data_IF_038741993299
#
_entry.id   IF_038741993299
#
_cell.length_a   1.000
_cell.length_b   1.000
_cell.length_c   1.000
_cell.angle_alpha   90.00
_cell.angle_beta   90.00
_cell.angle_gamma   90.00
#
_symmetry.space_group_name_H-M   'P 1'
#
loop_
_entity.id
_entity.type
_entity.pdbx_description
1 polymer ?
#
# COMPACT_ATOMS: atom_id res chain seq x y z
N UNK A 1 -7.31 12.60 9.42
CA UNK A 1 -7.26 13.24 10.77
C UNK A 1 -6.19 13.11 11.16
N UNK A 2 -5.44 13.88 11.94
CA UNK A 2 -3.62 14.27 11.82
C UNK A 2 -3.21 14.55 12.85
N UNK A 3 -1.78 14.52 13.90
CA UNK A 3 -1.07 14.76 14.58
C UNK A 3 0.19 15.27 14.18
N UNK A 4 0.48 16.57 14.62
CA UNK A 4 2.13 16.58 14.11
C UNK A 4 2.89 16.08 13.18
N UNK A 5 2.18 16.36 11.96
CA UNK A 5 2.87 15.43 10.50
C UNK A 5 3.35 16.01 9.64
N UNK A 6 4.02 17.69 10.37
CA UNK A 6 4.52 18.95 9.72
C UNK A 6 5.52 18.25 8.66
N UNK A 7 6.48 17.19 8.91
CA UNK A 7 7.49 16.51 7.75
C UNK A 7 6.67 16.01 6.23
N UNK A 8 5.46 16.03 6.31
CA UNK A 8 4.25 15.36 5.49
C UNK A 8 3.11 15.94 5.07
N UNK A 9 3.19 16.96 5.91
CA UNK A 9 1.66 17.67 5.77
C UNK A 9 0.90 18.11 4.70
N UNK A 10 2.00 19.33 4.57
CA UNK A 10 2.35 20.43 3.26
C UNK A 10 2.31 19.63 1.74
N UNK A 11 3.18 18.20 1.84
CA UNK A 11 3.46 17.54 0.48
C UNK A 11 1.99 16.84 0.28
N UNK A 12 1.01 15.86 1.01
CA UNK A 12 0.10 15.90 1.26
C UNK A 12 -0.85 16.96 0.38
N UNK A 13 -1.08 18.34 1.26
CA UNK A 13 -2.11 18.94 0.68
C UNK A 13 -1.56 19.33 -0.85
N UNK A 14 -0.25 19.84 -0.67
CA UNK A 14 -0.44 20.07 -2.64
C UNK A 14 -0.23 18.81 -3.81
N UNK A 15 0.17 17.90 -3.29
CA UNK A 15 -0.43 16.61 -4.36
C UNK A 15 -2.09 16.38 -4.48
N UNK A 16 -2.89 16.13 -3.39
CA UNK A 16 -3.99 16.15 -3.30
C UNK A 16 -4.56 17.19 -3.78
N UNK A 17 -4.54 18.73 -3.44
CA UNK A 17 -4.68 19.75 -4.07
C UNK A 17 -4.67 19.88 -5.70
N UNK A 18 -3.50 19.29 -6.28
CA UNK A 18 -2.71 19.20 -7.57
C UNK A 18 -3.86 18.64 -8.24
N UNK A 19 -4.39 17.01 -7.39
CA UNK A 19 -5.06 16.15 -8.13
C UNK A 19 -6.49 16.47 -8.13
N UNK A 20 -7.42 17.05 -7.16
CA UNK A 20 -8.33 17.51 -6.64
C UNK A 20 -8.88 18.97 -6.85
N UNK A 21 -8.24 19.75 -6.17
CA UNK A 21 -8.55 21.12 -5.78
C UNK A 21 -8.32 20.90 -4.24
N UNK A 22 -7.87 22.65 -3.91
CA UNK A 22 -7.84 22.74 -3.04
C UNK A 22 -9.12 22.72 -1.82
N UNK A 23 -10.19 23.48 -2.33
CA UNK A 23 -11.49 23.43 -1.77
C UNK A 23 -11.92 22.21 -1.85
N UNK A 24 -12.03 21.43 -2.31
CA UNK A 24 -11.86 19.61 -1.99
C UNK A 24 -11.52 18.76 -1.00
N UNK A 25 -10.35 19.85 -0.22
CA UNK A 25 -9.37 18.97 0.84
C UNK A 25 -10.28 19.45 2.01
N UNK A 26 -10.19 18.53 3.18
CA UNK A 26 -10.92 18.44 4.07
C UNK A 26 -10.19 17.90 5.23
N UNK A 27 -9.25 18.40 6.17
CA UNK A 27 -8.52 18.26 7.13
C UNK A 27 -9.00 18.36 8.64
N UNK A 28 -9.78 16.97 9.55
CA UNK A 28 -9.27 17.09 10.99
C UNK A 28 -7.67 17.01 11.66
N UNK A 29 -7.77 18.36 12.05
CA UNK A 29 -6.44 18.30 12.77
C UNK A 29 -6.66 17.85 14.19
N UNK A 30 -5.78 16.84 15.04
CA UNK A 30 -5.74 16.69 16.13
C UNK A 30 -5.80 17.15 17.15
N UNK A 31 -5.86 19.09 17.04
CA UNK A 31 -4.78 19.62 17.69
C UNK A 31 -3.68 19.96 18.14
N UNK A 32 -2.69 19.59 17.00
CA UNK A 32 -1.45 19.51 16.56
C UNK A 32 -0.80 20.74 17.25
N UNK A 33 0.59 20.83 17.38
CA UNK A 33 1.51 21.92 17.27
C UNK A 33 1.88 22.80 16.58
N UNK A 34 2.66 23.83 16.77
CA UNK A 34 2.84 25.35 16.24
C UNK A 34 3.34 24.99 14.37
N UNK A 35 4.22 23.80 14.25
CA UNK A 35 4.65 23.67 12.98
C UNK A 35 3.50 23.37 12.41
N UNK A 36 2.95 22.56 12.47
CA UNK A 36 1.60 21.98 11.62
C UNK A 36 0.23 22.59 11.74
N UNK A 37 -0.03 23.40 12.65
CA UNK A 37 -0.62 24.93 12.84
C UNK A 37 -0.38 25.84 11.61
N UNK A 38 1.17 26.08 11.36
CA UNK A 38 1.54 27.05 10.37
C UNK A 38 1.06 26.69 8.72
N UNK A 39 1.50 25.59 8.62
CA UNK A 39 1.33 24.88 7.78
C UNK A 39 -0.26 25.00 7.15
N UNK A 40 -1.15 24.69 8.24
CA UNK A 40 -2.68 24.61 8.02
C UNK A 40 -3.07 25.72 7.62
N UNK A 41 -3.17 26.55 8.66
CA UNK A 41 -3.31 28.09 8.25
C UNK A 41 -2.70 28.24 6.39
N UNK A 42 -1.51 28.45 6.27
CA UNK A 42 -1.08 28.92 4.96
C UNK A 42 -2.26 28.35 3.82
N UNK A 43 -2.35 27.08 3.84
CA UNK A 43 -3.10 26.45 3.02
C UNK A 43 -5.21 26.90 3.16
N UNK A 44 -5.83 27.31 3.92
CA UNK A 44 -6.95 26.94 4.88
C UNK A 44 -7.09 29.20 3.88
N UNK A 45 -6.03 29.50 3.63
CA UNK A 45 -5.93 30.56 2.80
C UNK A 45 -6.07 30.56 1.64
N UNK A 46 -5.42 29.27 1.18
CA UNK A 46 -5.61 28.91 -0.28
C UNK A 46 -7.49 27.88 -0.81
N UNK A 47 -8.22 27.99 0.33
CA UNK A 47 -9.34 27.23 0.23
C UNK A 47 -9.43 26.11 0.92
N UNK A 48 -8.48 24.94 1.54
CA UNK A 48 -9.09 24.10 2.38
C UNK A 48 -9.09 23.96 3.68
N UNK A 49 -10.31 23.26 3.56
CA UNK A 49 -11.38 22.91 4.92
C UNK A 49 -10.69 22.33 6.01
N UNK A 50 -10.45 23.27 7.12
CA UNK A 50 -9.67 22.67 8.11
C UNK A 50 -10.52 22.81 9.44
N UNK A 51 -10.70 21.51 10.31
CA UNK A 51 -11.54 21.60 11.66
C UNK A 51 -10.69 20.97 12.87
N UNK A 52 -10.80 21.40 13.55
CA UNK A 52 -9.79 20.51 14.88
C UNK A 52 -10.57 19.47 16.06
N UNK A 53 -10.06 18.49 16.37
CA UNK A 53 -11.03 17.58 17.00
C UNK A 53 -9.63 17.31 18.12
N UNK A 54 -10.30 17.01 19.42
CA UNK A 54 -9.29 16.56 20.48
C UNK A 54 -8.93 14.89 20.49
N UNK A 55 -10.21 14.64 20.41
CA UNK A 55 -10.39 13.03 20.69
C UNK A 55 -9.96 11.88 19.44
N UNK A 56 -8.98 11.66 19.62
CA UNK A 56 -8.55 10.92 18.59
C UNK A 56 -8.98 8.94 18.08
N UNK A 57 -9.46 8.96 19.08
CA UNK A 57 -10.01 7.93 19.38
C UNK A 57 -11.63 7.63 18.32
N UNK A 58 -11.95 8.68 18.02
CA UNK A 58 -13.67 9.27 17.26
C UNK A 58 -13.16 9.25 16.16
N UNK A 59 -11.63 9.23 15.47
CA UNK A 59 -11.44 9.38 14.25
C UNK A 59 -12.65 9.42 13.62
N UNK A 60 -13.01 7.99 13.16
CA UNK A 60 -13.95 7.09 12.50
C UNK A 60 -15.30 8.05 12.49
N UNK A 61 -16.04 8.31 13.87
CA UNK A 61 -17.39 8.84 13.63
C UNK A 61 -16.96 10.29 13.43
N UNK A 62 -15.70 11.26 13.30
CA UNK A 62 -15.22 12.43 12.63
C UNK A 62 -15.62 12.55 11.08
N UNK A 63 -14.86 11.79 10.70
CA UNK A 63 -14.66 11.60 9.28
C UNK A 63 -15.94 11.30 8.79
N UNK A 64 -17.11 10.15 9.25
CA UNK A 64 -18.36 9.74 9.58
C UNK A 64 -18.89 11.28 9.00
N UNK A 65 -18.82 12.02 10.05
CA UNK A 65 -20.05 13.22 10.12
C UNK A 65 -19.47 14.03 9.51
N UNK A 66 -18.04 14.27 8.73
CA UNK A 66 -17.40 15.40 7.90
C UNK A 66 -17.96 15.22 6.57
N UNK A 67 -18.06 13.51 6.19
CA UNK A 67 -18.67 13.11 4.60
C UNK A 67 -20.27 13.41 5.11
N UNK A 68 -20.67 13.14 5.79
CA UNK A 68 -22.27 13.45 6.05
C UNK A 68 -22.99 15.02 6.03
N UNK A 69 -21.74 15.64 6.25
CA UNK A 69 -22.22 17.17 6.04
C UNK A 69 -21.57 17.99 4.94
N UNK A 70 -21.15 17.28 4.07
CA UNK A 70 -20.40 17.30 2.98
C UNK A 70 -21.32 16.65 1.44
N UNK A 71 -21.73 15.73 1.97
CA UNK A 71 -22.71 14.62 0.99
C UNK A 71 -23.42 15.07 -0.60
N UNK A 72 -23.85 16.31 -0.43
CA UNK A 72 -24.64 17.06 -1.51
C UNK A 72 -23.40 18.18 -2.35
N UNK A 73 -22.11 17.90 -1.70
CA UNK A 73 -21.25 18.53 -2.42
C UNK A 73 -20.10 18.19 -3.14
N UNK A 74 -20.18 16.86 -3.30
CA UNK A 74 -18.85 15.99 -3.43
C UNK A 74 -19.61 14.41 -4.32
N UNK A 75 -18.90 13.65 -5.27
CA UNK A 75 -19.69 12.63 -5.53
C UNK A 75 -18.21 11.38 -4.88
N UNK A 76 -17.57 11.82 -4.24
CA UNK A 76 -17.11 10.36 -3.74
C UNK A 76 -16.43 11.45 -2.41
N UNK A 77 -16.34 10.56 -1.30
CA UNK A 77 -15.60 10.62 -0.27
C UNK A 77 -14.06 9.60 -0.33
N UNK A 78 -12.80 10.15 -0.43
CA UNK A 78 -11.49 9.91 0.37
C UNK A 78 -10.99 9.77 1.14
N UNK A 79 -11.22 9.04 2.21
CA UNK A 79 -11.18 9.05 3.81
C UNK A 79 -9.64 8.76 3.53
N UNK A 80 -8.49 9.77 3.81
CA UNK A 80 -6.82 9.09 3.63
C UNK A 80 -6.49 9.54 4.99
N UNK A 81 -5.23 8.73 5.41
CA UNK A 81 -4.10 9.30 5.88
C UNK A 81 -2.98 10.65 5.45
N UNK A 82 -2.34 11.49 6.40
CA UNK A 82 -1.80 12.15 5.94
C UNK A 82 -0.44 11.93 5.36
N UNK A 83 0.19 10.24 5.55
CA UNK A 83 0.99 9.26 4.92
C UNK A 83 0.58 9.11 3.65
N UNK A 84 -0.27 9.11 3.39
CA UNK A 84 -1.33 7.99 2.31
C UNK A 84 -1.09 8.91 0.46
N UNK A 85 -0.75 8.48 -0.49
CA UNK A 85 -1.14 9.15 -1.64
C UNK A 85 -1.56 8.35 -2.81
N UNK A 86 -2.61 8.78 -3.56
CA UNK A 86 -3.22 7.73 -4.16
C UNK A 86 -2.40 7.71 -5.78
N UNK A 87 -1.91 6.65 -6.56
CA UNK A 87 -1.36 6.13 -7.33
C UNK A 87 -2.75 5.59 -8.52
N UNK A 88 -2.20 5.65 -9.84
CA UNK A 88 -3.10 4.70 -10.86
C UNK A 88 -2.34 3.82 -11.11
N UNK A 89 -2.75 2.40 -11.33
CA UNK A 89 -1.97 1.16 -11.93
C UNK A 89 -2.57 1.36 -13.45
N UNK A 90 -1.95 1.34 -14.18
CA UNK A 90 -2.22 0.87 -15.92
C UNK A 90 -1.90 -0.39 -15.84
N UNK A 91 -2.76 -1.35 -15.58
CA UNK A 91 -2.54 -2.88 -16.24
C UNK A 91 -2.56 -3.28 -17.80
N UNK A 92 -3.14 -2.36 -18.27
CA UNK A 92 -3.56 -3.03 -20.12
C UNK A 92 -2.33 -2.39 -20.80
N UNK A 93 -1.36 -0.92 -20.31
CA UNK A 93 -0.31 -0.36 -21.14
C UNK A 93 0.89 -0.73 -20.19
N UNK A 94 0.94 -2.20 -19.59
CA UNK A 94 2.53 -2.39 -19.18
C UNK A 94 3.17 -2.61 -20.45
N UNK A 95 4.16 -2.14 -20.87
CA UNK A 95 5.02 -2.00 -22.28
C UNK A 95 4.89 -3.60 -22.43
N UNK A 96 4.87 -3.93 -23.64
CA UNK A 96 5.19 -5.59 -24.11
C UNK A 96 6.47 -5.93 -23.55
N UNK A 97 7.84 -5.30 -23.03
CA UNK A 97 8.62 -5.67 -22.76
C UNK A 97 8.94 -6.36 -21.19
N UNK A 98 7.93 -5.60 -20.64
CA UNK A 98 7.74 -6.13 -18.86
C UNK A 98 6.46 -7.35 -18.81
N UNK A 99 5.73 -7.28 -19.82
CA UNK A 99 4.46 -8.54 -19.90
C UNK A 99 5.93 -9.67 -20.23
N UNK A 100 6.86 -9.47 -21.53
CA UNK A 100 7.62 -10.80 -21.92
C UNK A 100 8.43 -10.59 -20.43
N UNK A 101 8.97 -10.02 -20.13
CA UNK A 101 9.65 -9.94 -18.75
C UNK A 101 8.88 -10.43 -17.69
N UNK A 102 7.86 -10.87 -16.91
CA UNK A 102 7.10 -11.36 -16.30
C UNK A 102 7.07 -12.76 -16.54
N UNK A 103 6.72 -13.14 -17.66
CA UNK A 103 6.75 -14.70 -18.08
C UNK A 103 7.79 -15.00 -18.20
N UNK A 104 9.32 -14.78 -18.79
CA UNK A 104 10.44 -15.13 -18.37
C UNK A 104 10.96 -15.10 -17.33
N UNK A 105 10.49 -14.26 -16.56
CA UNK A 105 11.06 -14.56 -14.86
C UNK A 105 10.62 -15.06 -14.20
N UNK A 106 9.20 -15.46 -14.10
CA UNK A 106 8.65 -16.50 -13.89
C UNK A 106 8.84 -18.04 -13.98
N UNK A 107 9.60 -18.11 -15.53
CA UNK A 107 9.88 -19.44 -15.94
C UNK A 107 9.14 -20.80 -16.11
N UNK A 108 7.85 -20.11 -15.79
CA UNK A 108 6.85 -21.42 -15.44
C UNK A 108 5.70 -21.22 -16.81
N UNK A 109 6.50 -20.70 -17.56
CA UNK A 109 5.41 -21.02 -19.07
C UNK A 109 6.14 -22.22 -20.08
N UNK A 110 6.16 -23.62 -20.02
CA UNK A 110 6.65 -24.42 -20.67
C UNK A 110 5.32 -24.17 -22.19
N UNK A 111 5.71 -23.58 -23.21
CA UNK A 111 5.08 -23.70 -24.03
C UNK A 111 4.43 -25.31 -25.12
N UNK A 112 5.36 -25.91 -24.85
CA UNK A 112 4.86 -27.20 -25.40
C UNK A 112 4.03 -28.02 -24.84
N UNK A 113 3.99 -27.23 -23.03
CA UNK A 113 2.97 -28.05 -21.95
C UNK A 113 1.41 -27.58 -22.33
N UNK A 114 1.78 -25.78 -22.83
CA UNK A 114 0.54 -25.08 -23.03
C UNK A 114 -0.09 -25.35 -24.23
N UNK A 115 0.48 -25.60 -25.01
CA UNK A 115 -0.11 -25.88 -26.57
C UNK A 115 -0.61 -27.16 -26.83
N UNK A 116 -0.18 -28.09 -26.06
CA UNK A 116 -0.95 -29.65 -25.62
C UNK A 116 -1.90 -29.26 -25.12
N UNK A 117 -1.92 -28.54 -23.83
CA UNK A 117 -2.82 -28.35 -22.95
C UNK A 117 -4.16 -27.77 -23.52
N UNK A 118 -3.92 -26.95 -24.59
CA UNK A 118 -4.63 -25.78 -24.74
C UNK A 118 -4.63 -25.55 -26.89
N UNK A 119 -4.73 -26.71 -27.12
CA UNK A 119 -4.45 -26.44 -29.02
C UNK A 119 -5.23 -25.63 -29.32
N UNK A 120 -5.98 -24.64 -29.18
CA UNK A 120 -6.79 -23.61 -29.56
C UNK A 120 -5.39 -22.37 -29.88
N UNK A 121 -5.07 -22.52 -29.04
CA UNK A 121 -3.43 -21.52 -28.96
C UNK A 121 -2.95 -22.02 -30.27
N UNK A 122 -2.55 -22.76 -31.09
CA UNK A 122 -2.49 -23.36 -32.66
C UNK A 122 -2.71 -22.46 -33.35
N UNK A 123 -3.56 -21.42 -33.50
CA UNK A 123 -4.72 -21.06 -34.15
C UNK A 123 -4.88 -19.82 -34.23
N UNK A 124 -4.34 -19.16 -32.87
CA UNK A 124 -4.52 -17.74 -32.71
C UNK A 124 -3.19 -17.46 -31.85
N UNK A 125 -1.89 -18.09 -32.26
CA UNK A 125 -0.11 -18.24 -31.94
C UNK A 125 -0.02 -19.11 -32.76
N UNK A 126 1.09 -18.38 -33.94
CA UNK A 126 2.06 -18.97 -34.89
C UNK A 126 3.27 -18.89 -34.42
N UNK A 127 3.41 -18.62 -33.76
CA UNK A 127 5.08 -18.11 -33.26
C UNK A 127 5.13 -18.38 -31.52
N UNK A 128 6.31 -18.58 -31.04
CA UNK A 128 6.72 -19.35 -29.69
C UNK A 128 6.12 -17.81 -28.84
N UNK A 129 6.76 -16.65 -29.44
CA UNK A 129 6.66 -15.39 -28.73
C UNK A 129 4.86 -15.23 -29.08
N UNK A 130 4.22 -15.46 -30.11
CA UNK A 130 2.64 -15.13 -30.08
C UNK A 130 2.14 -15.97 -29.16
N UNK A 131 2.78 -17.37 -28.61
CA UNK A 131 2.41 -18.22 -27.78
C UNK A 131 2.00 -17.84 -25.91
N UNK A 132 3.53 -17.12 -25.69
CA UNK A 132 3.84 -16.54 -24.47
C UNK A 132 2.89 -15.19 -24.45
N UNK A 133 2.56 -14.16 -25.12
CA UNK A 133 1.28 -13.04 -25.39
C UNK A 133 0.16 -13.65 -25.22
N UNK A 134 -0.15 -14.62 -25.83
CA UNK A 134 -1.65 -15.71 -25.53
C UNK A 134 -1.65 -16.06 -24.25
N UNK A 135 -0.63 -16.54 -23.74
CA UNK A 135 -0.43 -16.81 -22.28
C UNK A 135 -1.07 -16.01 -21.33
N UNK A 136 -0.22 -14.84 -21.59
CA UNK A 136 -0.45 -13.39 -20.36
C UNK A 136 -1.67 -12.92 -20.60
N UNK A 137 -2.32 -12.76 -22.14
CA UNK A 137 -3.28 -12.34 -22.13
C UNK A 137 -4.70 -12.07 -21.99
N UNK A 138 -4.75 -13.98 -22.33
CA UNK A 138 -5.98 -14.87 -22.20
C UNK A 138 -5.81 -15.91 -21.40
N UNK A 139 -4.96 -16.94 -21.43
CA UNK A 139 -4.46 -17.99 -20.43
C UNK A 139 -4.63 -17.92 -19.00
N UNK A 140 -3.71 -17.23 -18.58
CA UNK A 140 -3.53 -16.51 -17.51
C UNK A 140 -5.12 -16.29 -16.22
N UNK A 141 -5.50 -14.85 -17.28
CA UNK A 141 -6.96 -14.85 -16.80
C UNK A 141 -7.91 -15.86 -16.69
N UNK A 142 -7.94 -17.26 -17.21
CA UNK A 142 -8.72 -18.06 -17.69
C UNK A 142 -7.90 -19.26 -16.62
N UNK A 143 -7.32 -18.72 -15.67
CA UNK A 143 -6.35 -19.52 -14.86
C UNK A 143 -5.46 -21.09 -15.55
N UNK A 144 -5.62 -20.47 -16.95
CA UNK A 144 -4.40 -22.24 -17.28
C UNK A 144 -3.21 -22.16 -17.00
N UNK A 145 -2.89 -23.63 -16.98
CA UNK A 145 -1.58 -24.10 -16.36
C UNK A 145 -0.75 -24.16 -17.31
N UNK A 146 0.38 -23.44 -17.10
CA UNK A 146 1.65 -22.99 -18.00
C UNK A 146 2.86 -23.97 -18.04
N UNK A 147 2.73 -24.71 -17.05
CA UNK A 147 3.55 -25.79 -16.91
C UNK A 147 3.21 -27.39 -16.39
N UNK A 148 3.80 -28.23 -16.42
CA UNK A 148 3.82 -29.61 -15.94
C UNK A 148 4.07 -29.28 -14.20
N UNK A 149 3.33 -29.85 -13.40
CA UNK A 149 3.99 -30.19 -12.21
C UNK A 149 5.46 -30.67 -11.59
N UNK A 150 5.77 -31.66 -12.74
CA UNK A 150 7.54 -31.60 -12.86
C UNK A 150 8.44 -30.33 -12.59
N UNK A 151 8.63 -29.97 -13.85
CA UNK A 151 8.69 -28.16 -14.05
C UNK A 151 9.07 -27.46 -12.54
N UNK A 152 7.37 -27.26 -11.89
CA UNK A 152 7.35 -26.40 -10.89
C UNK A 152 8.56 -26.72 -9.77
N UNK A 153 8.99 -27.80 -10.26
CA UNK A 153 9.80 -28.48 -8.71
C UNK A 153 11.53 -27.42 -9.14
N UNK A 154 11.72 -27.55 -10.30
CA UNK A 154 12.51 -27.66 -11.34
C UNK A 154 13.41 -26.00 -11.35
N UNK A 155 12.46 -25.27 -11.01
CA UNK A 155 12.63 -23.68 -10.90
C UNK A 155 13.65 -23.04 -9.95
N UNK A 156 14.01 -24.04 -8.87
CA UNK A 156 15.12 -23.79 -8.11
C UNK A 156 16.43 -23.43 -8.31
N UNK A 157 16.91 -23.19 -9.44
CA UNK A 157 18.21 -23.29 -9.79
C UNK A 157 18.37 -22.44 -10.78
N UNK A 158 17.59 -21.00 -10.59
CA UNK A 158 18.50 -19.46 -11.28
C UNK A 158 19.17 -18.99 -10.16
N UNK A 159 20.60 -18.65 -10.87
CA UNK A 159 21.36 -18.16 -10.07
C UNK A 159 21.97 -16.34 -10.23
N UNK A 160 22.56 -15.51 -9.16
CA UNK A 160 22.39 -14.58 -8.86
C UNK A 160 23.56 -13.84 -9.79
N UNK A 161 24.19 -14.25 -10.37
CA UNK A 161 25.26 -13.93 -11.37
C UNK A 161 24.13 -13.70 -12.95
N UNK A 162 23.72 -14.03 -13.15
CA UNK A 162 22.33 -14.18 -14.12
C UNK A 162 21.67 -12.97 -14.41
N UNK A 163 21.00 -12.27 -12.72
CA UNK A 163 20.77 -10.99 -12.25
C UNK A 163 21.68 -9.59 -12.57
N UNK A 164 22.77 -9.82 -11.76
CA UNK A 164 23.51 -8.73 -11.68
C UNK A 164 24.13 -8.29 -13.16
N UNK A 165 24.14 -9.11 -14.42
CA UNK A 165 24.35 -8.74 -15.86
C UNK A 165 22.93 -8.03 -16.36
N UNK A 166 22.31 -8.30 -16.11
CA UNK A 166 20.57 -7.51 -16.60
C UNK A 166 20.79 -6.12 -15.92
N UNK A 167 21.00 -6.33 -14.21
CA UNK A 167 21.19 -4.72 -13.58
C UNK A 167 22.14 -3.88 -14.51
N UNK A 168 23.35 -4.37 -14.66
CA UNK A 168 24.29 -3.19 -15.40
C UNK A 168 23.97 -2.71 -16.76
N UNK A 169 23.33 -3.50 -17.39
CA UNK A 169 22.48 -2.92 -18.48
C UNK A 169 21.47 -1.92 -18.95
N UNK A 170 20.90 -1.97 -17.54
CA UNK A 170 19.07 -1.43 -17.72
C UNK A 170 19.38 -0.16 -16.82
N UNK A 171 19.92 -0.52 -15.84
CA UNK A 171 20.14 0.72 -14.73
C UNK A 171 19.53 2.10 -14.54
N UNK A 172 19.86 2.88 -15.44
CA UNK A 172 19.81 4.16 -15.64
C UNK A 172 18.35 4.61 -16.04
N UNK A 173 17.60 3.62 -16.60
CA UNK A 173 15.57 3.94 -16.57
C UNK A 173 14.94 3.34 -15.64
N UNK A 174 15.70 3.03 -14.36
CA UNK A 174 14.80 2.16 -13.57
C UNK A 174 14.57 2.76 -12.39
N UNK A 175 13.63 3.71 -11.83
CA UNK A 175 12.74 4.07 -10.94
C UNK A 175 11.74 2.81 -10.98
N UNK A 176 12.22 2.17 -10.19
CA UNK A 176 10.91 0.73 -10.00
C UNK A 176 11.14 -0.10 -8.80
N UNK A 177 9.70 0.26 -7.88
CA UNK A 177 9.13 -1.01 -7.04
C UNK A 177 10.16 -2.35 -7.34
N UNK A 178 9.22 -3.10 -5.80
CA UNK A 178 8.66 -4.48 -5.53
C UNK A 178 7.46 -4.91 -4.84
N UNK A 179 6.02 -5.49 -5.64
CA UNK A 179 6.82 -6.58 -6.73
C UNK A 179 6.06 -5.86 -8.23
N UNK A 180 7.14 -5.36 -8.61
CA UNK A 180 6.47 -4.91 -10.07
C UNK A 180 5.03 -4.84 -10.63
N UNK A 181 4.37 -3.39 -10.17
CA UNK A 181 2.65 -2.86 -10.79
C UNK A 181 3.75 -1.64 -11.21
N UNK A 182 3.03 -1.48 -12.38
CA UNK A 182 3.61 0.05 -12.77
C UNK A 182 2.36 1.18 -12.68
N UNK A 183 2.71 1.61 -11.06
CA UNK A 183 1.88 2.49 -10.91
C UNK A 183 2.55 4.32 -11.63
N UNK A 184 1.49 4.98 -11.51
CA UNK A 184 1.58 5.88 -12.52
C UNK A 184 0.73 7.18 -11.56
N UNK A 185 1.43 7.99 -10.90
CA UNK A 185 1.08 9.31 -10.41
C UNK A 185 1.07 10.56 -11.08
N UNK A 186 0.57 10.20 -12.43
CA UNK A 186 -0.10 11.18 -13.67
C UNK A 186 -1.44 11.25 -13.61
N UNK A 187 -1.88 12.59 -13.04
CA UNK A 187 -3.09 13.71 -12.39
C UNK A 187 -4.17 13.20 -13.90
N UNK A 188 -3.68 13.25 -15.21
CA UNK A 188 -4.88 13.23 -16.35
C UNK A 188 -5.55 11.37 -16.16
N UNK A 189 -4.69 10.38 -15.66
CA UNK A 189 -4.81 8.79 -15.88
C UNK A 189 -5.80 8.64 -14.70
N UNK A 190 -5.05 9.33 -13.30
CA UNK A 190 -6.06 9.22 -11.73
C UNK A 190 -7.43 9.85 -12.05
N UNK A 191 -7.52 11.22 -12.65
CA UNK A 191 -8.97 12.04 -13.06
C UNK A 191 -9.46 10.96 -13.68
N UNK A 192 -9.01 11.12 -15.23
CA UNK A 192 -10.00 10.06 -16.39
C UNK A 192 -10.69 8.64 -15.72
N UNK A 193 -9.65 8.07 -14.40
CA UNK A 193 -10.34 6.63 -13.85
C UNK A 193 -11.49 6.81 -13.01
N UNK A 194 -11.18 8.27 -12.06
CA UNK A 194 -12.21 8.65 -11.39
C UNK A 194 -13.63 8.64 -12.08
N UNK A 195 -13.56 9.81 -13.17
CA UNK A 195 -14.53 9.80 -14.15
C UNK A 195 -15.43 8.60 -14.79
N UNK A 196 -14.57 7.70 -15.07
CA UNK A 196 -15.18 6.18 -15.25
C UNK A 196 -15.77 5.52 -14.28
N UNK A 197 -15.52 5.83 -12.61
CA UNK A 197 -16.27 5.13 -11.81
C UNK A 197 -17.36 5.80 -11.48
N UNK A 198 -17.12 7.09 -11.41
CA UNK A 198 -18.22 7.99 -10.86
C UNK A 198 -19.56 7.26 -11.53
N UNK A 199 -19.99 7.12 -12.66
CA UNK A 199 -21.03 7.07 -13.13
C UNK A 199 -22.01 5.44 -12.24
N UNK A 200 -21.37 4.25 -11.68
CA UNK A 200 -21.23 3.40 -11.59
C UNK A 200 -21.76 3.31 -10.09
N UNK A 201 -21.81 4.31 -9.18
CA UNK A 201 -22.47 4.90 -8.20
C UNK A 201 -22.93 3.21 -7.05
N UNK A 202 -21.47 2.17 -6.77
CA UNK A 202 -21.60 1.37 -6.12
C UNK A 202 -22.04 1.36 -4.56
N UNK A 203 -21.66 2.18 -4.01
CA UNK A 203 -21.41 3.12 -2.96
C UNK A 203 -20.75 3.06 -2.11
N UNK A 204 -19.59 1.70 -2.36
CA UNK A 204 -18.40 1.47 -1.63
C UNK A 204 -17.46 0.59 -2.95
N UNK A 205 -16.02 1.74 -2.80
CA UNK A 205 -15.09 1.32 -4.01
C UNK A 205 -13.78 1.09 -2.62
N UNK A 206 -13.03 0.42 -3.16
CA UNK A 206 -11.78 -0.35 -3.28
C UNK A 206 -10.20 -0.12 -3.46
N UNK A 207 -9.32 0.40 -2.99
CA UNK A 207 -8.26 0.67 -3.97
C UNK A 207 -7.81 -0.73 -3.59
N UNK A 208 -6.80 -1.46 -4.82
CA UNK A 208 -6.67 -2.16 -5.28
C UNK A 208 -5.30 -2.95 -4.18
N UNK A 209 -4.85 -2.37 -3.52
CA UNK A 209 -3.76 -3.03 -2.92
C UNK A 209 -2.69 -1.42 -2.09
N UNK A 210 -2.11 -1.64 -0.83
CA UNK A 210 -0.83 -0.55 -1.00
C UNK A 210 0.37 -1.08 -1.04
N UNK A 211 1.05 0.33 -0.84
CA UNK A 211 2.32 0.07 -1.05
C UNK A 211 3.01 1.13 0.26
N UNK A 212 3.39 -0.04 1.13
CA UNK A 212 4.15 0.31 2.26
C UNK A 212 5.36 0.85 2.38
N UNK A 213 5.86 2.35 2.87
CA UNK A 213 7.42 2.39 2.83
C UNK A 213 8.47 1.73 3.65
N UNK A 214 9.43 1.17 3.06
CA UNK A 214 10.48 0.21 3.86
C UNK A 214 11.02 0.88 4.87
N UNK A 215 10.56 0.64 6.15
CA UNK A 215 12.14 1.34 7.48
C UNK A 215 12.86 1.12 7.27
N UNK A 216 13.78 1.96 7.10
CA UNK A 216 15.37 2.15 6.52
C UNK A 216 16.36 2.32 7.59
N UNK A 217 15.47 2.06 9.30
CA UNK A 217 16.40 3.41 9.91
C UNK A 217 17.37 4.65 9.77
N UNK A 218 17.24 5.11 8.90
CA UNK A 218 17.41 6.16 8.47
C UNK A 218 16.79 7.17 9.04
N UNK A 219 16.93 8.14 9.68
CA UNK A 219 16.27 9.29 10.12
C UNK A 219 16.28 10.16 8.73
N UNK A 220 15.29 11.08 8.21
CA UNK A 220 15.07 11.92 8.01
C UNK A 220 13.80 12.88 7.95
N UNK A 221 13.87 14.33 7.40
CA UNK A 221 13.27 15.03 7.36
C UNK A 221 11.77 15.52 6.29
N UNK A 222 12.61 14.38 5.07
CA UNK A 222 11.67 14.46 3.76
C UNK A 222 11.34 13.30 3.32
N UNK A 223 10.74 12.43 3.73
CA UNK A 223 9.97 11.38 3.37
C UNK A 223 9.83 11.32 1.80
N UNK A 224 8.80 12.49 1.20
CA UNK A 224 8.81 12.14 -0.61
C UNK A 224 9.75 12.30 -0.59
N UNK A 225 10.69 12.54 -0.56
CA UNK A 225 12.17 12.60 -1.25
C UNK A 225 13.04 11.67 -1.21
N UNK A 226 13.05 10.97 0.24
CA UNK A 226 14.20 9.85 0.25
C UNK A 226 14.10 8.53 0.57
N UNK A 227 12.20 8.08 0.29
CA UNK A 227 11.43 6.87 0.53
C UNK A 227 11.61 6.73 -0.84
N UNK A 228 11.99 5.88 -1.33
CA UNK A 228 12.49 5.25 -2.82
C UNK A 228 11.63 3.36 -2.93
N UNK A 229 11.83 3.10 -1.70
CA UNK A 229 11.43 1.29 -1.53
C UNK A 229 9.92 1.11 -0.76
N UNK A 230 8.90 0.58 -1.57
CA UNK A 230 7.89 0.41 -0.99
C UNK A 230 7.78 -1.39 -0.83
N UNK A 231 6.92 -1.76 -0.16
CA UNK A 231 6.60 -3.23 -0.26
C UNK A 231 5.01 -3.04 -0.53
N UNK A 232 4.50 -4.59 -1.31
CA UNK A 232 3.22 -4.43 -1.63
C UNK A 232 2.38 -4.90 -0.33
N UNK A 233 1.45 -4.75 0.21
CA UNK A 233 0.43 -5.15 0.83
C UNK A 233 -0.79 -5.51 0.69
N UNK A 234 -0.98 -6.28 -0.21
CA UNK A 234 -2.39 -7.12 -0.58
C UNK A 234 -3.09 -7.94 0.19
N UNK A 235 -4.17 -7.40 1.19
CA UNK A 235 -4.94 -7.94 2.48
C UNK A 235 -6.24 -8.67 1.59
N UNK A 236 -6.25 -8.89 0.64
CA UNK A 236 -6.86 -9.83 0.18
C UNK A 236 -6.94 -11.58 -0.05
N UNK A 237 -5.22 -11.66 -0.09
CA UNK A 237 -5.29 -12.69 0.26
C UNK A 237 -4.14 -13.31 1.71
N UNK A 238 -4.49 -12.88 2.30
CA UNK A 238 -4.11 -12.91 4.10
C UNK A 238 -4.94 -13.62 4.79
N UNK A 239 -4.78 -14.98 4.52
CA UNK A 239 -5.27 -16.38 5.19
C UNK A 239 -7.14 -16.28 5.85
N UNK A 240 -7.74 -16.08 4.54
CA UNK A 240 -8.82 -15.73 4.90
C UNK A 240 -9.35 -14.96 5.64
N UNK A 241 -8.90 -13.85 5.93
CA UNK A 241 -9.09 -12.89 6.57
C UNK A 241 -10.00 -11.69 5.78
N UNK A 242 -10.81 -10.51 6.32
CA UNK A 242 -10.92 -9.58 5.24
C UNK A 242 -10.37 -8.98 4.67
N UNK A 243 -10.99 -7.97 3.67
CA UNK A 243 -10.06 -7.03 2.33
C UNK A 243 -10.03 -5.81 3.56
N UNK A 244 -8.75 -5.27 4.36
CA UNK A 244 -7.98 -4.57 4.60
C UNK A 244 -7.48 -3.29 4.05
N UNK A 245 -8.13 -3.56 2.64
CA UNK A 245 -7.52 -2.34 1.66
C UNK A 245 -8.71 -0.76 2.15
N UNK A 246 -8.17 0.13 1.88
CA UNK A 246 -8.77 1.39 2.03
C UNK A 246 -9.59 1.42 1.51
N UNK A 247 -10.92 2.08 1.87
CA UNK A 247 -12.72 2.39 1.10
C UNK A 247 -12.74 3.80 0.86
N UNK A 248 -13.58 3.99 -0.21
CA UNK A 248 -14.03 5.38 -0.60
C UNK A 248 -14.96 5.32 -0.91
N UNK A 249 -16.15 6.41 -0.82
CA UNK A 249 -17.28 6.27 -0.67
C UNK A 249 -18.29 7.15 -2.01
N UNK A 250 -19.65 6.64 -1.89
CA UNK A 250 -20.54 7.66 -2.59
C UNK A 250 -21.17 7.96 -1.00
N UNK A 251 -20.94 9.23 -0.85
CA UNK A 251 -21.18 9.89 0.35
C UNK A 251 -22.60 9.94 1.26
N UNK A 252 -23.97 10.10 -0.01
CA UNK A 252 -24.92 9.68 0.47
C UNK A 252 -25.66 8.06 0.59
N UNK A 253 -24.92 7.10 0.39
CA UNK A 253 -25.08 5.99 0.77
C UNK A 253 -24.32 5.40 2.10
N UNK A 254 -23.03 6.40 2.20
CA UNK A 254 -22.40 5.83 3.59
C UNK A 254 -22.89 5.87 4.94
N UNK A 255 -23.46 4.89 5.85
CA UNK A 255 -23.91 4.69 7.57
C UNK A 255 -23.47 4.70 8.45
N UNK A 256 -21.71 4.05 8.08
CA UNK A 256 -20.97 4.24 9.37
C UNK A 256 -19.50 4.07 8.51
N UNK A 257 -18.49 4.34 9.64
CA UNK A 257 -17.10 4.28 9.10
C UNK A 257 -15.93 4.01 9.93
N UNK A 258 -15.12 2.99 10.19
CA UNK A 258 -14.18 2.48 11.11
C UNK A 258 -13.05 3.45 11.34
N UNK A 259 -12.42 3.28 12.25
CA UNK A 259 -11.66 4.34 12.56
C UNK A 259 -10.13 4.23 11.69
N UNK A 260 -9.94 2.90 10.64
CA UNK A 260 -8.74 2.63 9.72
C UNK A 260 -9.08 2.97 8.26
N UNK A 261 -10.23 3.79 8.17
CA UNK A 261 -11.05 3.55 6.90
C UNK A 261 -11.47 2.42 6.01
N UNK A 262 -11.13 1.20 6.54
CA UNK A 262 -10.99 -0.53 5.79
C UNK A 262 -12.52 -0.81 5.83
N UNK A 263 -13.13 -0.25 6.53
CA UNK A 263 -14.67 -0.53 6.92
C UNK A 263 -15.54 0.60 6.64
N UNK A 264 -16.47 0.48 6.11
CA UNK A 264 -17.73 1.30 6.03
C UNK A 264 -19.11 0.97 5.49
N UNK A 265 -20.27 0.77 5.97
CA UNK A 265 -21.59 0.37 5.87
C UNK A 265 -22.11 0.95 5.21
N UNK A 266 -22.55 0.74 3.98
CA UNK A 266 -22.99 1.00 3.01
C UNK A 266 -24.69 0.80 2.65
N UNK A 267 -25.85 1.41 2.66
CA UNK A 267 -27.09 1.37 2.18
C UNK A 267 -26.91 0.11 0.67
N UNK A 268 -27.80 -0.68 0.70
CA UNK A 268 -27.59 -1.62 -0.41
C UNK A 268 -26.67 -2.71 -0.64
N UNK A 269 -25.83 -2.25 0.57
CA UNK A 269 -24.50 -3.35 0.52
C UNK A 269 -24.38 -4.44 2.06
N UNK A 270 -24.03 -5.40 1.34
CA UNK A 270 -23.36 -6.27 2.59
C UNK A 270 -21.88 -5.77 2.87
N UNK A 271 -21.50 -6.47 4.17
CA UNK A 271 -19.96 -5.95 4.38
C UNK A 271 -19.01 -6.35 3.39
N UNK A 272 -18.99 -7.41 2.84
CA UNK A 272 -18.20 -7.87 1.99
C UNK A 272 -17.99 -7.23 0.36
N UNK A 273 -19.22 -7.17 -0.08
CA UNK A 273 -19.61 -5.99 -1.19
C UNK A 273 -18.77 -4.94 -2.30
N UNK A 274 -17.91 -4.63 -2.52
CA UNK A 274 -17.76 -3.29 -3.11
C UNK A 274 -16.82 -3.50 -4.78
N UNK A 275 -17.20 -2.57 -5.03
CA UNK A 275 -16.57 -2.01 -6.46
C UNK A 275 -14.73 -2.10 -6.43
N UNK A 276 -13.91 -2.93 -6.69
CA UNK A 276 -12.36 -3.28 -7.05
C UNK A 276 -11.65 -2.52 -7.99
N UNK A 277 -11.15 -1.52 -7.36
CA UNK A 277 -10.71 -0.15 -8.89
C UNK A 277 -9.26 -0.83 -8.80
N UNK A 278 -8.64 0.02 -9.61
CA UNK A 278 -7.24 0.20 -10.15
C UNK A 278 -6.85 1.14 -9.52
N UNK A 279 -6.91 1.99 -8.53
CA UNK A 279 -6.38 2.98 -7.70
C UNK A 279 -5.72 2.54 -6.74
N UNK A 280 -4.28 2.76 -6.44
CA UNK A 280 -3.20 2.22 -5.20
C UNK A 280 -3.17 3.27 -4.29
N UNK A 281 -2.25 2.84 -3.08
CA UNK A 281 -2.30 3.89 -1.79
C UNK A 281 -0.70 3.51 -1.56
N UNK A 282 -0.10 5.00 -2.07
CA UNK A 282 1.54 4.92 -1.33
C UNK A 282 1.37 5.25 0.04
N UNK A 283 1.38 4.47 1.21
CA UNK A 283 1.31 4.37 2.53
C UNK A 283 3.03 4.46 3.05
N UNK A 284 3.31 5.84 3.52
CA UNK A 284 4.76 6.14 3.78
C UNK A 284 4.96 6.15 5.24
N UNK A 285 3.61 4.71 5.98
CA UNK A 285 4.10 4.60 7.05
C UNK A 285 5.43 4.06 7.94
N UNK A 286 6.47 4.00 7.42
CA UNK A 286 7.90 4.22 7.64
C UNK A 286 8.75 5.25 7.63
N UNK A 287 8.57 6.08 8.04
CA UNK A 287 9.02 7.61 8.32
C UNK A 287 10.34 7.81 8.81
N UNK A 288 10.96 8.64 8.98
CA UNK A 288 12.33 9.16 9.76
C UNK A 288 12.19 8.17 10.92
N UNK A 289 13.07 7.51 11.21
CA UNK A 289 13.14 6.78 12.77
C UNK A 289 12.44 8.00 13.95
N UNK A 290 13.18 9.09 14.17
CA UNK A 290 12.74 10.00 15.14
C UNK A 290 10.73 10.35 14.35
N UNK A 291 10.31 10.78 13.55
CA UNK A 291 9.31 10.83 13.25
C UNK A 291 8.04 9.81 13.42
N UNK A 292 8.66 8.59 12.84
CA UNK A 292 7.58 7.18 13.21
C UNK A 292 7.52 6.86 15.00
N UNK A 293 8.41 7.03 15.46
CA UNK A 293 8.44 7.14 17.11
C UNK A 293 7.28 8.50 17.60
N UNK A 294 7.58 9.31 16.87
CA UNK A 294 6.60 10.47 17.41
C UNK A 294 5.12 10.19 16.77
N UNK A 295 5.07 9.53 16.15
CA UNK A 295 3.72 9.05 14.89
C UNK A 295 3.11 8.24 15.99
N UNK A 296 3.47 6.78 16.77
CA UNK A 296 3.03 6.12 17.55
C UNK A 296 3.18 6.50 18.76
N UNK A 297 3.77 7.33 18.99
CA UNK A 297 3.12 8.28 20.65
C UNK A 297 2.51 8.63 20.29
N UNK A 298 1.85 9.67 19.07
CA UNK A 298 0.73 10.27 18.99
C UNK A 298 -0.58 9.73 19.01
N UNK A 299 -0.12 8.57 18.12
CA UNK A 299 -1.57 7.60 18.47
C UNK A 299 -1.85 6.86 19.56
N UNK A 300 -1.10 6.27 20.57
CA UNK A 300 -1.09 5.86 21.71
C UNK A 300 -1.31 6.84 22.73
N UNK A 301 -1.47 8.15 22.80
CA UNK A 301 -1.85 8.99 23.21
C UNK A 301 -2.93 9.23 23.25
N UNK A 302 -3.83 9.71 21.96
CA UNK A 302 -4.54 9.71 21.21
C UNK A 302 -6.11 8.90 21.61
N UNK A 303 -5.44 7.90 21.58
CA UNK A 303 -6.51 6.45 22.16
C UNK A 303 -6.40 6.65 23.32
N UNK A 304 -6.21 7.14 24.22
CA UNK A 304 -5.83 7.27 25.60
C UNK A 304 -5.99 5.47 26.28
N UNK A 305 -5.38 4.87 25.54
CA UNK A 305 -5.33 3.05 26.10
C UNK A 305 -4.32 3.10 26.86
N UNK A 306 -3.01 3.45 27.01
CA UNK A 306 -2.07 3.46 27.72
C UNK A 306 -1.65 4.87 29.03
N UNK A 307 -1.62 4.45 30.09
CA UNK A 307 -1.11 6.00 31.03
C UNK A 307 -0.03 6.05 30.90
N UNK A 308 1.43 4.96 30.95
CA UNK A 308 2.71 5.46 30.69
C UNK A 308 3.16 4.24 29.94
N UNK A 309 3.88 5.62 28.82
CA UNK A 309 4.64 5.13 27.89
C UNK A 309 6.46 4.50 28.07
N UNK A 310 6.45 4.88 29.04
CA UNK A 310 7.85 3.89 29.66
C UNK A 310 7.52 2.79 30.36
N UNK A 311 5.94 2.57 30.55
CA UNK A 311 5.10 1.28 31.45
C UNK A 311 5.66 -0.06 30.50
N UNK A 312 6.87 -0.33 29.92
CA UNK A 312 6.68 -1.66 28.88
C UNK A 312 6.01 -3.03 29.14
N UNK A 313 5.64 -3.19 30.79
CA UNK A 313 4.26 -4.45 31.31
C UNK A 313 2.89 -3.70 30.70
N UNK A 314 3.31 -2.60 30.56
CA UNK A 314 1.45 -2.52 30.38
C UNK A 314 1.43 -2.31 28.66
N UNK A 315 2.57 -1.72 27.95
CA UNK A 315 2.34 -2.04 26.37
C UNK A 315 2.48 -3.06 25.98
N UNK A 316 2.96 -4.28 26.32
CA UNK A 316 3.38 -5.50 26.44
C UNK A 316 1.65 -6.07 26.71
N UNK A 317 1.31 -5.48 27.32
CA UNK A 317 -0.33 -6.56 28.11
C UNK A 317 -0.98 -5.97 27.09
N UNK A 318 -1.10 -4.63 26.28
CA UNK A 318 -1.84 -4.08 25.15
C UNK A 318 -1.68 -4.70 24.14
N UNK A 319 -0.76 -4.89 23.48
CA UNK A 319 -0.32 -5.55 22.43
C UNK A 319 -1.07 -6.79 22.15
N UNK A 320 -0.72 -7.83 23.44
CA UNK A 320 -1.42 -9.31 23.41
C UNK A 320 -2.99 -9.08 23.54
N UNK A 321 -3.57 -7.75 23.96
CA UNK A 321 -5.47 -7.68 24.07
C UNK A 321 -5.45 -7.48 22.79
N UNK A 322 -4.77 -7.30 21.91
CA UNK A 322 -5.03 -6.19 20.21
C UNK A 322 -6.09 -5.54 20.41
N UNK A 323 -5.84 -4.21 21.37
CA UNK A 323 -6.24 -3.26 21.26
C UNK A 323 -6.33 -2.20 20.13
N UNK A 324 -7.06 -1.33 19.69
CA UNK A 324 -7.39 -0.13 18.58
C UNK A 324 -5.73 0.22 18.52
N UNK A 325 -4.92 0.03 17.53
CA UNK A 325 -3.68 0.84 17.42
C UNK A 325 -2.42 -0.02 18.23
N UNK A 326 -2.57 -1.33 18.43
CA UNK A 326 -1.70 -2.51 18.89
C UNK A 326 -0.83 -2.11 17.91
N UNK A 327 -0.39 -1.97 16.99
CA UNK A 327 0.72 -2.37 16.11
C UNK A 327 1.66 -1.01 16.50
N UNK A 328 1.04 -0.19 16.48
CA UNK A 328 1.34 1.40 16.88
C UNK A 328 2.26 1.13 18.18
N UNK A 329 1.77 0.24 19.07
CA UNK A 329 2.10 0.22 20.30
C UNK A 329 3.53 -0.70 20.40
N UNK A 330 3.42 -2.00 19.55
CA UNK A 330 4.52 -3.60 19.24
C UNK A 330 5.49 -2.16 18.84
N UNK A 331 5.42 -1.62 17.59
CA UNK A 331 6.38 -0.46 16.99
C UNK A 331 7.36 0.31 17.91
N UNK A 332 6.53 1.03 18.76
CA UNK A 332 7.08 1.87 19.56
C UNK A 332 8.24 1.14 20.84
N UNK A 333 7.33 -0.12 20.96
CA UNK A 333 7.73 -1.03 22.44
C UNK A 333 8.95 -1.78 22.02
N UNK A 334 9.04 -1.79 20.35
CA UNK A 334 10.62 -2.32 19.78
C UNK A 334 11.86 -1.40 20.17
N UNK A 335 11.38 0.23 19.38
CA UNK A 335 12.09 0.65 19.58
C UNK A 335 12.46 1.18 21.27
N UNK A 336 11.39 1.38 22.16
CA UNK A 336 11.37 1.20 23.69
C UNK A 336 12.61 0.24 24.24
N UNK A 337 12.79 -0.97 23.81
CA UNK A 337 12.84 -2.09 24.65
C UNK A 337 14.36 -2.29 23.69
N UNK A 338 14.37 -2.34 22.53
CA UNK A 338 15.82 -2.88 21.78
C UNK A 338 16.47 -1.51 20.88
N UNK A 339 15.78 -0.48 20.81
CA UNK A 339 16.18 0.41 20.01
C UNK A 339 15.84 0.68 18.33
N UNK A 340 16.20 1.59 18.40
CA UNK A 340 16.10 1.31 16.12
C UNK A 340 16.38 0.17 15.66
N UNK A 341 17.63 -0.60 16.01
CA UNK A 341 18.12 -1.43 15.06
C UNK A 341 17.65 -3.25 15.53
N UNK A 342 16.38 -2.71 16.34
CA UNK A 342 15.76 -4.35 16.48
C UNK A 342 14.26 -4.29 15.73
N UNK A 343 13.67 -3.00 14.65
CA UNK A 343 12.88 -3.55 13.93
C UNK A 343 13.63 -4.16 12.66
N UNK A 344 14.56 -4.78 12.09
CA UNK A 344 15.20 -5.37 11.41
C UNK A 344 14.93 -6.93 12.20
N UNK A 345 14.84 -7.27 13.46
CA UNK A 345 15.00 -8.56 13.91
C UNK A 345 13.07 -8.90 13.81
N UNK A 346 12.56 -7.91 13.66
CA UNK A 346 10.89 -9.03 13.34
C UNK A 346 11.55 -9.34 11.82
N UNK A 347 11.90 -9.04 11.42
CA UNK A 347 11.97 -10.02 10.05
C UNK A 347 12.13 -11.68 10.78
N UNK A 348 10.77 -12.10 10.74
CA UNK A 348 10.84 -13.81 11.05
C UNK A 348 11.75 -14.10 9.50
N UNK A 349 13.39 -15.02 9.75
CA UNK A 349 14.31 -15.00 9.07
C UNK A 349 13.63 -14.59 7.55
N UNK A 350 13.79 -13.60 7.11
CA UNK A 350 14.22 -13.22 5.26
C UNK A 350 14.91 -13.61 5.25
N UNK A 351 15.56 -15.05 4.21
CA UNK A 351 16.94 -16.00 4.09
C UNK A 351 17.52 -14.19 3.36
N UNK A 352 18.18 -13.72 4.30
CA UNK A 352 19.51 -13.11 3.72
C UNK A 352 20.03 -13.54 2.82
N UNK A 353 20.41 -13.85 1.79
CA UNK A 353 21.50 -14.49 0.42
C UNK A 353 22.76 -15.05 1.44
N UNK A 354 23.50 -14.42 2.52
CA UNK A 354 24.77 -14.51 3.56
C UNK A 354 23.91 -16.17 4.10
N UNK A 355 22.77 -15.95 5.32
CA UNK A 355 22.55 -16.79 5.99
C UNK A 355 22.30 -17.98 5.16
N UNK A 356 21.32 -17.89 3.71
CA UNK A 356 21.81 -19.20 2.92
C UNK A 356 23.04 -19.88 2.77
N UNK A 357 24.16 -19.05 1.94
CA UNK A 357 25.34 -19.24 1.71
C UNK A 357 26.24 -19.54 3.08
N UNK A 358 26.26 -19.72 3.72
CA UNK A 358 26.60 -20.20 4.77
C UNK A 358 25.90 -21.48 5.22
N UNK A 359 24.50 -21.79 5.70
CA UNK A 359 23.99 -22.95 5.55
C UNK A 359 24.80 -23.76 4.50
N UNK A 360 25.11 -23.62 2.85
CA UNK A 360 25.02 -23.93 1.95
C UNK A 360 26.77 -24.72 1.81
N UNK A 361 27.76 -23.61 2.10
CA UNK A 361 29.30 -23.94 2.78
C UNK A 361 29.05 -24.90 4.22
N UNK A 362 27.96 -24.73 4.91
CA UNK A 362 28.51 -26.02 6.09
C UNK A 362 27.86 -27.44 5.70
N UNK A 363 26.75 -27.35 4.66
CA UNK A 363 26.37 -28.78 4.15
C UNK A 363 27.59 -29.48 2.91
N UNK A 364 28.22 -28.91 2.18
CA UNK A 364 28.74 -29.10 1.32
C UNK A 364 30.18 -29.21 2.54
N UNK A 365 30.86 -28.76 3.08
CA UNK A 365 32.02 -29.44 4.21
C UNK A 365 31.77 -30.32 5.16
N UNK A 366 30.56 -30.84 4.92
CA UNK A 366 29.63 -31.95 5.68
C UNK A 366 29.74 -33.56 4.94
N UNK A 367 30.34 -33.56 3.25
CA UNK A 367 30.73 -34.80 2.65
C UNK A 367 31.78 -34.37 1.98
#
# INVERSE_FOLDING_TARGET
MQKDEDDILEEWILYHGYLFGYDNLYIIDNCSGTASQQILKRYQAKGIHVSAQDDYSKKGEYLYQLIQQTRNQCDLAIPLDIDEFIGYVDLKNLPMAYLRDLVRKTQSLDQAYYLSRYPQVKTEAKTPEEVTIHYVTKGYLMQWSPCTEERLVALSSVTSSHCQAIIKRYGPLLLVYYPHVASSCDREQILSYFREIIPRKEGRYSFAYYLTSRCTEIDYEHPIQQITSFDVVDYEHYDGKFNYNKKFFEPCKLLSLDHGNHFGRVEGLTQTQYYKTQLVLFHLHHRGVRKLIEKCRNDIRGLKIVQDFQNVRELRDKVKQKVCGAHNIETYLTYLTAGPGALLSLEGEGITIDTLARKIQEIQSQK
#
